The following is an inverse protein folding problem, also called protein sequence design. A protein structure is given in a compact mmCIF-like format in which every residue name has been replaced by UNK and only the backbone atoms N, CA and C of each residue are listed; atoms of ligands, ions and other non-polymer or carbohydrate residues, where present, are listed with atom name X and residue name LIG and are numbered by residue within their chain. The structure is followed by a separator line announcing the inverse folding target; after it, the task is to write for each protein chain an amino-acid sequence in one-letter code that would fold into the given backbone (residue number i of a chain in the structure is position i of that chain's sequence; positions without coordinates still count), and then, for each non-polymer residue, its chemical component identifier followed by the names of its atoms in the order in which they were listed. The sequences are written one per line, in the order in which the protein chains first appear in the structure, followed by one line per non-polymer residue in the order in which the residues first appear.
data_IF_473888209707
#
_entry.id   IF_473888209707
#
_cell.length_a   1.000
_cell.length_b   1.000
_cell.length_c   1.000
_cell.angle_alpha   90.00
_cell.angle_beta   90.00
_cell.angle_gamma   90.00
#
_symmetry.space_group_name_H-M   'P 1'
#
loop_
_entity.id
_entity.type
_entity.pdbx_description
1 polymer ?
#
# COMPACT_ATOMS: atom_id res chain seq x y z
N UNK A 1 -15.89 -22.31 -7.41
CA UNK A 1 -16.26 -21.31 -7.99
C UNK A 1 -15.46 -20.15 -7.32
N UNK A 2 -14.70 -19.62 -8.25
CA UNK A 2 -13.74 -18.12 -8.11
C UNK A 2 -14.34 -16.80 -7.60
N UNK A 3 -14.08 -16.54 -6.45
CA UNK A 3 -14.34 -15.93 -5.85
C UNK A 3 -13.91 -14.45 -7.07
N UNK A 4 -15.23 -13.44 -7.25
CA UNK A 4 -15.24 -12.78 -8.17
C UNK A 4 -14.52 -11.46 -7.74
N UNK A 5 -14.11 -11.25 -6.15
CA UNK A 5 -13.96 -10.36 -5.34
C UNK A 5 -14.19 -8.86 -4.88
N UNK A 6 -15.55 -9.03 -5.34
CA UNK A 6 -16.73 -7.60 -5.21
C UNK A 6 -17.06 -7.99 -3.90
N UNK A 7 -17.06 -8.84 -3.15
CA UNK A 7 -18.00 -8.88 -1.77
C UNK A 7 -17.31 -8.27 -0.55
N UNK A 8 -16.73 -7.04 -1.09
CA UNK A 8 -16.35 -6.23 0.01
C UNK A 8 -16.01 -4.65 -0.68
N UNK A 9 -16.69 -4.49 -1.57
CA UNK A 9 -16.99 -2.90 -2.61
C UNK A 9 -18.79 -2.63 -2.13
N UNK A 10 -18.22 -1.77 -0.86
CA UNK A 10 -19.61 -0.55 -0.95
C UNK A 10 -20.03 0.32 -2.18
N UNK A 11 -20.89 0.54 -1.85
CA UNK A 11 -21.64 1.66 -2.88
C UNK A 11 -21.46 2.75 -2.30
N UNK A 12 -20.82 4.03 -3.42
CA UNK A 12 -20.85 5.26 -2.79
C UNK A 12 -21.68 5.99 -1.99
N UNK A 13 -21.25 6.58 -0.90
CA UNK A 13 -22.32 7.59 0.03
C UNK A 13 -23.73 8.41 -1.07
N UNK A 14 -24.62 8.45 -0.44
CA UNK A 14 -25.35 9.69 -1.34
C UNK A 14 -24.73 10.93 -0.86
N UNK A 15 -25.03 12.38 -1.17
CA UNK A 15 -24.80 13.66 -1.14
C UNK A 15 -25.08 14.35 0.33
N UNK A 16 -24.10 14.26 1.03
CA UNK A 16 -25.32 15.08 2.46
C UNK A 16 -24.78 13.80 3.64
N UNK A 17 -24.62 12.31 3.29
CA UNK A 17 -24.78 11.60 4.26
C UNK A 17 -23.84 11.69 5.65
N UNK A 18 -23.86 11.71 6.81
CA UNK A 18 -23.44 12.00 8.15
C UNK A 18 -23.07 11.11 8.78
N UNK A 19 -21.65 10.44 9.32
CA UNK A 19 -21.69 9.20 10.35
C UNK A 19 -21.02 9.44 11.57
N UNK A 20 -21.42 9.20 12.70
CA UNK A 20 -21.07 9.72 14.18
C UNK A 20 -20.12 8.05 14.66
N UNK A 21 -18.42 8.60 15.12
CA UNK A 21 -18.07 8.22 16.12
C UNK A 21 -16.56 8.43 15.53
N UNK A 22 -15.73 9.35 15.91
CA UNK A 22 -14.14 9.57 15.61
C UNK A 22 -14.53 10.37 14.36
N UNK A 23 -13.25 10.93 14.12
CA UNK A 23 -12.89 11.79 13.02
C UNK A 23 -13.42 10.97 11.50
N UNK A 24 -14.24 11.29 10.89
CA UNK A 24 -14.67 10.61 8.71
C UNK A 24 -13.77 10.44 8.26
N UNK A 25 -12.99 9.16 7.44
CA UNK A 25 -12.31 9.40 7.06
C UNK A 25 -13.04 8.18 5.67
N UNK A 26 -12.51 8.55 4.78
CA UNK A 26 -12.65 7.58 3.50
C UNK A 26 -11.75 7.20 3.44
N UNK A 27 -11.36 6.38 2.77
CA UNK A 27 -9.93 6.10 1.54
C UNK A 27 -10.81 5.51 0.41
N UNK A 28 -9.93 6.56 -0.76
CA UNK A 28 -10.35 6.04 -2.21
C UNK A 28 -8.95 5.10 -2.77
N UNK A 29 -9.49 4.18 -3.34
CA UNK A 29 -8.41 2.99 -4.09
C UNK A 29 -8.59 3.18 -5.36
N UNK A 30 -8.08 2.60 -6.37
CA UNK A 30 -8.26 2.58 -7.45
C UNK A 30 -8.39 0.87 -7.44
N UNK A 31 -8.11 -0.08 -7.13
CA UNK A 31 -7.69 -1.10 -7.22
C UNK A 31 -9.40 -1.98 -6.73
N UNK A 32 -9.29 -3.02 -7.02
CA UNK A 32 -10.75 -4.23 -6.63
C UNK A 32 -10.52 -4.69 -5.15
N UNK A 33 -9.21 -5.01 -5.09
CA UNK A 33 -8.35 -5.81 -3.82
C UNK A 33 -7.25 -5.14 -3.03
N UNK A 34 -6.84 -5.67 -1.83
CA UNK A 34 -5.30 -5.35 -1.91
C UNK A 34 -4.72 -6.55 -2.92
N UNK A 35 -3.16 -5.83 -3.30
CA UNK A 35 -2.38 -6.57 -4.17
C UNK A 35 -2.21 -8.07 -4.05
N UNK A 36 -1.93 -9.30 -4.42
CA UNK A 36 -2.16 -10.89 -4.31
C UNK A 36 0.05 -10.75 -3.73
N UNK A 37 0.29 -9.73 -5.21
CA UNK A 37 1.85 -9.88 -4.55
C UNK A 37 2.36 -8.65 -4.02
N UNK A 38 4.14 -8.37 -3.89
CA UNK A 38 4.62 -7.46 -3.31
C UNK A 38 6.10 -6.86 -4.20
N UNK A 39 5.86 -5.40 -3.92
CA UNK A 39 7.07 -4.98 -4.56
C UNK A 39 7.81 -4.50 -3.10
N UNK A 40 7.55 -4.38 -1.84
CA UNK A 40 8.15 -4.06 -0.65
C UNK A 40 8.38 -5.38 0.18
N UNK A 41 9.63 -6.00 0.53
CA UNK A 41 9.61 -7.27 1.51
C UNK A 41 10.12 -6.79 2.73
N UNK A 42 10.67 -6.23 3.19
CA UNK A 42 11.31 -6.25 4.63
C UNK A 42 10.71 -4.47 5.06
N UNK A 43 10.47 -5.09 6.41
CA UNK A 43 9.58 -3.80 7.33
C UNK A 43 10.42 -3.95 8.42
N UNK A 44 11.26 -2.49 8.89
CA UNK A 44 12.38 -2.31 9.54
C UNK A 44 12.05 -2.14 10.76
N UNK A 45 12.01 -2.12 11.81
CA UNK A 45 11.93 -2.17 13.03
C UNK A 45 11.51 -0.86 13.37
N UNK A 46 11.86 0.38 13.33
CA UNK A 46 10.78 1.88 13.60
C UNK A 46 9.21 1.51 12.78
N UNK A 47 9.63 0.84 12.03
CA UNK A 47 8.36 1.26 10.91
C UNK A 47 7.12 0.03 11.82
N UNK A 48 7.51 -0.96 12.31
CA UNK A 48 6.80 -1.70 13.39
C UNK A 48 6.58 -1.49 14.99
N UNK A 49 7.64 -0.69 15.42
CA UNK A 49 6.61 0.46 16.38
C UNK A 49 5.53 1.32 16.14
N UNK A 50 5.83 1.89 14.33
CA UNK A 50 4.60 2.94 13.92
C UNK A 50 3.48 1.87 14.00
N UNK A 51 3.53 0.53 12.89
CA UNK A 51 1.95 0.17 13.07
C UNK A 51 1.87 -0.60 14.17
N UNK A 52 2.60 -0.45 15.48
CA UNK A 52 1.95 -1.03 16.75
C UNK A 52 1.53 -0.05 17.62
N UNK A 53 1.39 1.14 17.09
CA UNK A 53 0.71 2.50 17.86
C UNK A 53 -0.74 2.04 17.26
N UNK A 54 -1.24 1.30 16.10
CA UNK A 54 -2.39 0.95 15.25
C UNK A 54 -2.96 -0.53 15.38
N UNK A 55 -2.12 -1.15 16.72
CA UNK A 55 -2.35 -2.37 16.74
C UNK A 55 -2.36 -3.50 15.91
N UNK A 56 -1.44 -3.25 14.83
CA UNK A 56 -1.02 -4.11 13.65
C UNK A 56 0.34 -4.86 13.98
N UNK A 57 1.48 -4.64 15.10
CA UNK A 57 2.65 -4.57 14.65
C UNK A 57 2.97 -5.58 14.67
N UNK A 58 2.46 -6.40 16.06
CA UNK A 58 3.31 -7.70 16.90
C UNK A 58 2.56 -9.06 15.78
N UNK A 59 1.06 -8.44 15.22
CA UNK A 59 0.44 -9.41 14.11
C UNK A 59 1.32 -9.65 12.74
N UNK A 60 1.88 -8.88 12.35
CA UNK A 60 2.63 -8.74 11.16
C UNK A 60 3.56 -9.17 11.21
N UNK A 61 4.52 -8.64 12.41
CA UNK A 61 5.93 -9.90 12.69
C UNK A 61 6.13 -10.79 12.76
N UNK A 62 4.75 -11.78 14.02
CA UNK A 62 4.79 -12.82 13.67
C UNK A 62 4.80 -13.90 12.87
N UNK A 63 4.15 -12.89 11.34
CA UNK A 63 3.97 -14.25 10.42
C UNK A 63 5.05 -14.05 9.66
N UNK A 64 5.90 -12.67 10.09
CA UNK A 64 7.20 -12.04 8.70
C UNK A 64 8.27 -13.32 9.42
N UNK A 65 9.55 -13.14 8.19
CA UNK A 65 10.81 -14.04 8.67
C UNK A 65 11.60 -13.09 8.91
N UNK A 66 12.05 -12.69 10.75
CA UNK A 66 13.22 -12.08 11.02
C UNK A 66 14.50 -12.04 9.88
N UNK A 67 14.98 -11.38 9.71
CA UNK A 67 16.24 -11.12 8.83
C UNK A 67 17.77 -11.33 10.08
N UNK A 68 17.95 -11.99 10.60
CA UNK A 68 19.46 -12.12 11.23
C UNK A 68 20.68 -12.43 10.72
N UNK A 69 20.46 -12.21 9.74
CA UNK A 69 21.98 -12.66 8.75
C UNK A 69 21.96 -11.73 7.32
N UNK A 70 23.01 -11.15 7.00
CA UNK A 70 23.17 -10.96 5.36
C UNK A 70 24.50 -11.52 5.04
N UNK A 71 24.85 -12.21 3.76
CA UNK A 71 25.85 -12.73 2.90
C UNK A 71 26.17 -11.67 2.06
N UNK A 72 27.43 -11.33 2.00
CA UNK A 72 28.04 -10.67 0.91
C UNK A 72 28.89 -11.67 -0.01
N UNK A 73 28.57 -11.42 -1.03
CA UNK A 73 29.37 -12.52 -1.92
C UNK A 73 29.35 -11.23 -3.52
N UNK A 74 30.38 -11.88 -4.42
CA UNK A 74 30.99 -11.54 -5.24
C UNK A 74 31.45 -12.10 -6.15
N UNK A 75 31.26 -12.25 -7.65
CA UNK A 75 31.91 -13.32 -8.69
C UNK A 75 31.56 -14.78 -8.53
N UNK A 76 30.29 -14.94 -7.77
CA UNK A 76 29.90 -16.24 -7.39
C UNK A 76 30.77 -16.76 -5.76
N UNK A 77 31.61 -16.24 -5.10
CA UNK A 77 32.16 -16.39 -4.07
C UNK A 77 31.68 -15.19 -2.49
N UNK A 78 31.01 -16.08 -1.20
CA UNK A 78 30.70 -15.27 0.13
C UNK A 78 32.01 -14.80 0.46
N UNK A 79 32.28 -13.21 0.20
CA UNK A 79 33.26 -12.30 1.08
C UNK A 79 32.95 -11.82 2.72
N UNK A 80 31.45 -12.16 3.10
CA UNK A 80 31.33 -12.05 4.37
C UNK A 80 30.25 -12.07 4.68
N UNK A 81 30.04 -11.90 6.00
CA UNK A 81 28.81 -11.87 6.77
C UNK A 81 28.72 -10.76 8.05
N UNK A 82 27.06 -9.71 7.39
CA UNK A 82 27.07 -9.03 8.75
C UNK A 82 25.65 -9.54 9.52
N UNK A 83 25.97 -9.10 10.88
CA UNK A 83 25.11 -10.11 11.91
C UNK A 83 24.93 -9.08 12.89
N UNK A 84 24.32 -8.87 13.38
CA UNK A 84 23.10 -8.26 14.77
C UNK A 84 22.29 -7.01 13.66
N UNK A 85 21.84 -7.13 13.47
CA UNK A 85 20.93 -6.09 12.48
C UNK A 85 19.86 -5.29 13.43
N UNK A 86 20.05 -5.57 14.58
CA UNK A 86 19.37 -4.77 15.48
C UNK A 86 19.83 -5.31 16.82
N UNK A 87 19.56 -4.35 18.10
CA UNK A 87 19.40 -4.49 19.30
C UNK A 87 18.28 -4.11 20.39
N UNK A 88 18.20 -5.46 20.73
CA UNK A 88 16.65 -5.41 21.89
C UNK A 88 16.94 -3.89 22.40
N UNK A 89 17.80 -3.53 22.74
CA UNK A 89 17.94 -1.82 23.43
C UNK A 89 17.44 -0.79 22.68
N UNK A 90 17.49 -1.17 21.65
CA UNK A 90 16.68 -0.29 20.62
C UNK A 90 15.63 -0.40 19.99
N UNK A 91 14.97 -1.55 19.98
CA UNK A 91 13.82 -2.05 19.51
C UNK A 91 13.61 -3.58 19.81
N UNK A 92 12.25 -3.46 20.11
CA UNK A 92 11.47 -4.84 20.29
C UNK A 92 11.39 -5.64 19.32
N UNK A 93 11.67 -4.86 18.11
CA UNK A 93 11.71 -5.47 16.62
C UNK A 93 12.81 -5.32 15.84
N UNK A 94 12.88 -6.58 14.82
CA UNK A 94 14.00 -7.03 14.27
C UNK A 94 13.35 -6.51 12.75
N UNK A 95 14.51 -6.38 11.65
CA UNK A 95 14.03 -5.88 10.13
C UNK A 95 13.64 -7.39 10.03
N UNK A 96 12.45 -7.57 9.43
CA UNK A 96 11.42 -8.86 9.26
C UNK A 96 11.34 -8.58 7.90
N UNK A 97 11.41 -9.69 7.23
CA UNK A 97 11.03 -9.88 5.62
C UNK A 97 9.75 -10.31 5.60
N UNK A 98 8.48 -9.66 5.22
CA UNK A 98 7.25 -9.49 4.99
C UNK A 98 6.94 -8.65 3.64
N UNK A 99 5.66 -9.32 2.90
CA UNK A 99 5.30 -9.01 1.83
C UNK A 99 4.20 -7.41 2.21
N UNK A 100 4.54 -6.46 1.47
CA UNK A 100 3.59 -5.77 1.07
C UNK A 100 2.18 -5.87 1.25
N UNK A 101 1.72 -7.04 0.44
CA UNK A 101 0.13 -7.34 0.94
C UNK A 101 -0.46 -7.59 2.38
N UNK A 102 0.27 -8.41 2.79
CA UNK A 102 0.17 -8.71 4.27
C UNK A 102 -0.18 -7.85 4.73
N UNK A 103 0.94 -6.66 5.41
CA UNK A 103 1.38 -5.71 6.02
C UNK A 103 -0.11 -5.11 5.24
N UNK A 104 -0.63 -4.28 4.29
CA UNK A 104 -1.86 -3.83 3.53
C UNK A 104 -2.90 -4.73 4.11
N UNK A 105 -2.87 -5.78 4.13
CA UNK A 105 -4.45 -6.82 4.74
C UNK A 105 -4.53 -6.52 5.92
N UNK A 106 -3.78 -6.63 7.11
CA UNK A 106 -3.43 -6.18 8.37
C UNK A 106 -4.02 -4.44 8.44
N UNK A 107 -3.48 -3.64 7.65
CA UNK A 107 -3.86 -2.24 8.25
C UNK A 107 -5.40 -1.91 7.28
N UNK A 108 -6.00 -2.35 6.62
CA UNK A 108 -7.14 -2.56 5.87
C UNK A 108 -8.67 -3.16 6.83
N UNK A 109 -7.75 -4.70 7.13
CA UNK A 109 -8.35 -4.60 8.07
C UNK A 109 -8.82 -4.51 9.38
N UNK A 110 -7.74 -3.93 9.97
CA UNK A 110 -7.79 -2.66 11.46
C UNK A 110 -8.67 -1.49 11.16
N UNK A 111 -8.19 -0.81 9.46
CA UNK A 111 -9.10 0.61 9.21
C UNK A 111 -10.28 0.16 9.52
N UNK A 112 -10.88 -1.29 8.46
CA UNK A 112 -12.28 -1.43 8.74
C UNK A 112 -12.79 -1.61 10.19
N UNK A 113 -12.49 -2.19 10.67
CA UNK A 113 -12.47 -2.68 12.12
C UNK A 113 -13.07 -0.87 13.16
N UNK A 114 -12.24 -0.05 12.74
CA UNK A 114 -12.01 1.40 13.58
C UNK A 114 -13.26 2.04 12.63
N UNK A 115 -14.08 1.62 11.85
CA UNK A 115 -14.91 2.12 11.25
C UNK A 115 -14.91 3.25 10.23
N UNK A 116 -13.23 2.56 9.43
CA UNK A 116 -13.29 3.19 8.61
C UNK A 116 -13.90 2.75 7.09
N UNK A 117 -14.01 3.21 5.51
CA UNK A 117 -14.85 2.93 4.42
C UNK A 117 -13.50 3.15 3.29
N UNK A 118 -13.94 2.19 2.61
CA UNK A 118 -13.04 2.20 1.32
C UNK A 118 -13.66 2.09 0.58
N UNK A 119 -14.00 3.31 -0.94
CA UNK A 119 -14.11 3.57 -1.92
C UNK A 119 -13.52 2.92 -2.67
N UNK A 120 -13.39 1.22 -3.05
CA UNK A 120 -12.79 0.81 -3.93
C UNK A 120 -13.39 0.89 -5.49
N UNK A 121 -12.34 0.65 -6.79
CA UNK A 121 -12.60 0.64 -8.17
C UNK A 121 -13.16 2.02 -7.84
N UNK A 122 -12.79 3.08 -7.60
CA UNK A 122 -12.11 4.77 -7.60
C UNK A 122 -10.99 5.24 -7.76
N UNK A 123 -11.20 6.48 -8.22
CA UNK A 123 -10.00 6.86 -8.67
C UNK A 123 -10.36 8.77 -8.11
N UNK A 124 -9.54 9.07 -7.28
CA UNK A 124 -9.78 10.74 -7.41
C UNK A 124 -9.35 11.58 -8.84
N UNK A 125 -10.14 12.57 -9.52
CA UNK A 125 -9.73 12.99 -11.12
C UNK A 125 -9.32 14.78 -10.23
N UNK A 126 -9.89 14.93 -9.36
CA UNK A 126 -9.47 16.48 -8.83
C UNK A 126 -9.41 16.77 -7.56
N UNK A 127 -8.73 17.71 -6.91
CA UNK A 127 -8.93 18.08 -5.57
C UNK A 127 -9.04 19.89 -5.81
N UNK A 128 -10.46 20.75 -5.08
CA UNK A 128 -10.62 21.95 -4.91
C UNK A 128 -10.81 22.40 -3.60
N UNK A 129 -10.11 23.75 -3.25
CA UNK A 129 -10.88 24.17 -2.00
C UNK A 129 -11.88 25.10 -2.22
N UNK A 130 -12.63 25.48 -1.22
CA UNK A 130 -13.88 25.84 -1.49
C UNK A 130 -14.13 27.64 -1.03
N UNK A 131 -13.46 28.09 -1.85
CA UNK A 131 -13.83 29.78 -1.42
C UNK A 131 -14.78 30.15 -0.49
N UNK A 132 -15.63 29.68 -0.48
CA UNK A 132 -17.55 30.21 -0.31
C UNK A 132 -17.85 29.92 1.28
N UNK A 133 -16.72 28.73 1.89
CA UNK A 133 -17.11 28.74 3.58
C UNK A 133 -16.98 29.92 4.29
N UNK A 134 -18.37 30.37 5.00
CA UNK A 134 -18.52 31.96 5.32
C UNK A 134 -17.96 31.08 6.95
N UNK A 135 -17.48 30.19 7.30
CA UNK A 135 -16.60 29.42 8.25
C UNK A 135 -15.54 29.40 8.56
N UNK A 136 -14.34 29.65 9.68
CA UNK A 136 -12.83 29.51 9.21
C UNK A 136 -12.71 28.44 9.07
N UNK A 137 -13.38 27.13 8.54
CA UNK A 137 -13.05 25.58 9.03
C UNK A 137 -12.34 25.09 8.06
N UNK A 138 -12.26 25.48 6.62
CA UNK A 138 -11.96 25.07 5.21
C UNK A 138 -12.82 24.02 4.67
N UNK A 139 -13.03 24.18 3.53
CA UNK A 139 -13.47 22.65 3.16
C UNK A 139 -13.04 22.70 1.76
N UNK A 140 -12.76 21.37 1.25
CA UNK A 140 -11.91 20.53 0.00
C UNK A 140 -13.32 20.06 -0.25
N UNK A 141 -13.48 20.17 -1.83
CA UNK A 141 -14.12 19.51 -2.65
C UNK A 141 -12.90 18.36 -3.68
N UNK A 142 -13.39 16.90 -3.50
CA UNK A 142 -12.95 15.61 -4.06
C UNK A 142 -13.80 15.10 -5.25
N UNK A 143 -13.03 14.80 -6.09
CA UNK A 143 -14.09 15.12 -7.16
C UNK A 143 -13.16 13.18 -7.64
N UNK A 144 -14.36 12.19 -7.57
CA UNK A 144 -14.15 10.91 -7.83
C UNK A 144 -14.71 10.17 -9.33
N UNK A 145 -14.72 9.47 -9.67
CA UNK A 145 -14.90 8.56 -10.66
C UNK A 145 -14.70 6.93 -10.74
N UNK A 146 -15.74 6.37 -11.11
CA UNK A 146 -15.00 4.58 -10.73
C UNK A 146 -13.97 4.68 -12.28
N UNK A 147 -13.32 4.04 -11.60
CA UNK A 147 -11.39 3.18 -12.42
C UNK A 147 -11.44 1.93 -11.58
N UNK A 148 -11.02 1.05 -12.59
CA UNK A 148 -10.33 0.11 -11.63
C UNK A 148 -9.11 -0.12 -12.42
N UNK A 149 -7.86 0.11 -11.42
CA UNK A 149 -6.70 -0.10 -12.02
C UNK A 149 -6.27 -1.44 -12.05
N UNK A 150 -5.90 -1.67 -13.40
CA UNK A 150 -4.89 -2.73 -13.39
C UNK A 150 -3.63 -2.59 -14.36
N UNK A 151 -2.39 -3.55 -13.66
CA UNK A 151 -1.63 -3.30 -14.35
C UNK A 151 -1.67 -3.63 -16.06
N UNK A 152 -1.10 -2.53 -16.99
CA UNK A 152 -0.81 -2.88 -18.69
C UNK A 152 0.03 -4.10 -18.89
N UNK A 153 -0.16 -4.70 -19.57
CA UNK A 153 -1.15 -4.96 -20.43
C UNK A 153 -2.69 -5.39 -19.96
N UNK A 154 -3.22 -5.57 -18.87
CA UNK A 154 -4.30 -6.16 -18.59
C UNK A 154 -5.03 -5.24 -18.97
N UNK A 155 -6.55 -5.75 -19.20
CA UNK A 155 -7.77 -4.81 -19.18
C UNK A 155 -8.26 -5.20 -18.12
N UNK A 156 -9.09 -4.22 -17.51
CA UNK A 156 -9.79 -3.90 -16.82
C UNK A 156 -11.08 -4.89 -16.63
N UNK A 157 -11.54 -5.83 -15.65
CA UNK A 157 -12.99 -6.21 -16.18
C UNK A 157 -13.93 -5.06 -15.74
N UNK A 158 -15.29 -5.64 -16.75
CA UNK A 158 -16.03 -4.79 -16.64
C UNK A 158 -16.62 -4.45 -15.11
N UNK A 159 -17.35 -2.76 -15.20
CA UNK A 159 -17.65 -2.66 -13.60
C UNK A 159 -19.39 -3.60 -13.48
N UNK A 160 -19.81 -4.18 -12.48
CA UNK A 160 -21.15 -4.36 -12.23
C UNK A 160 -22.11 -3.14 -12.47
N UNK A 161 -23.18 -3.50 -13.12
CA UNK A 161 -24.10 -2.93 -13.36
C UNK A 161 -24.71 -1.64 -11.88
N UNK A 162 -24.72 -2.24 -10.78
CA UNK A 162 -24.85 -1.52 -9.35
C UNK A 162 -23.89 -0.43 -9.27
N UNK A 163 -22.42 -0.62 -9.54
CA UNK A 163 -21.55 0.39 -10.03
C UNK A 163 -21.47 1.39 -10.99
N UNK A 164 -21.53 0.55 -12.34
CA UNK A 164 -22.10 1.51 -13.05
C UNK A 164 -23.03 2.48 -13.64
N UNK A 165 -24.06 2.22 -12.52
CA UNK A 165 -25.04 3.69 -12.90
C UNK A 165 -24.64 5.09 -12.01
N UNK A 166 -23.69 5.29 -11.15
CA UNK A 166 -23.02 6.26 -10.89
C UNK A 166 -21.57 6.05 -11.08
N UNK A 167 -21.25 6.61 -12.33
CA UNK A 167 -19.68 6.75 -12.80
C UNK A 167 -18.82 7.74 -12.38
N UNK A 168 -19.33 9.04 -11.50
CA UNK A 168 -18.73 10.10 -11.14
C UNK A 168 -19.46 10.63 -9.96
N UNK A 169 -18.70 11.00 -8.93
CA UNK A 169 -19.56 12.36 -7.60
C UNK A 169 -18.49 12.94 -7.22
N UNK A 170 -18.74 13.71 -6.32
CA UNK A 170 -18.28 14.98 -5.71
C UNK A 170 -18.38 14.70 -3.99
N UNK A 171 -17.01 14.41 -3.30
CA UNK A 171 -17.57 14.50 -2.38
C UNK A 171 -16.52 15.67 -1.54
N UNK A 172 -17.56 16.48 -0.27
CA UNK A 172 -17.29 17.54 0.38
C UNK A 172 -16.24 17.38 1.43
N UNK A 173 -15.24 17.11 1.81
CA UNK A 173 -14.00 16.82 3.02
C UNK A 173 -13.51 18.52 4.00
N UNK A 174 -13.20 18.43 4.99
CA UNK A 174 -12.39 19.67 5.69
C UNK A 174 -10.79 18.98 5.67
N UNK A 175 -10.52 17.92 4.77
CA UNK A 175 -9.29 17.53 4.62
C UNK A 175 -8.79 16.42 3.53
N UNK A 176 -8.08 16.36 2.51
CA UNK A 176 -7.72 15.51 1.52
C UNK A 176 -6.10 15.49 1.81
N UNK A 177 -6.03 13.73 1.40
CA UNK A 177 -4.62 13.92 1.70
C UNK A 177 -4.05 12.89 1.05
N UNK A 178 -3.00 13.25 0.09
CA UNK A 178 -2.53 12.66 -1.06
C UNK A 178 -1.78 11.74 -1.17
N UNK A 179 -2.09 10.45 -0.60
CA UNK A 179 -1.34 8.85 -0.85
C UNK A 179 -1.32 8.29 -1.88
N UNK A 180 -1.68 8.98 -3.24
CA UNK A 180 -1.70 7.90 -4.31
C UNK A 180 -0.63 8.14 -5.83
N UNK A 181 0.38 7.58 -4.43
CA UNK A 181 1.93 7.75 -5.76
C UNK A 181 2.80 8.30 -6.38
N UNK A 182 3.17 8.10 -7.17
CA UNK A 182 4.30 9.19 -8.02
C UNK A 182 3.36 9.85 -9.26
N UNK A 183 1.99 9.48 -9.64
CA UNK A 183 1.66 10.36 -10.14
C UNK A 183 0.10 10.25 -9.68
N UNK A 184 0.59 11.53 -8.69
CA UNK A 184 0.10 11.68 -7.52
C UNK A 184 -1.47 12.92 -8.15
N UNK A 185 -2.60 12.98 -8.51
CA UNK A 185 -3.35 14.00 -9.16
C UNK A 185 -3.46 14.84 -7.41
N UNK A 186 -3.41 14.48 -6.52
CA UNK A 186 -3.96 15.69 -5.54
C UNK A 186 -3.05 16.06 -5.29
N UNK A 187 -1.37 15.85 -6.18
CA UNK A 187 -0.26 16.81 -5.48
C UNK A 187 -0.58 17.64 -7.11
N UNK A 188 -1.09 17.22 -8.05
CA UNK A 188 -0.80 17.65 -9.48
C UNK A 188 -2.44 19.27 -9.31
N UNK A 189 -3.16 18.65 -8.73
CA UNK A 189 -4.35 19.66 -8.30
C UNK A 189 -3.84 21.24 -7.68
N UNK A 190 -3.18 20.85 -6.87
CA UNK A 190 -2.58 21.89 -6.00
C UNK A 190 -1.21 22.57 -6.47
N UNK A 191 -0.77 22.09 -7.95
CA UNK A 191 0.33 22.87 -8.90
C UNK A 191 1.35 22.21 -8.17
N UNK A 192 1.44 21.70 -6.82
CA UNK A 192 3.33 20.98 -6.47
C UNK A 192 4.07 20.38 -7.47
N UNK A 193 4.96 20.99 -7.80
CA UNK A 193 5.96 19.98 -8.49
C UNK A 193 6.54 19.15 -7.89
N UNK A 194 7.42 18.35 -8.71
CA UNK A 194 8.30 17.23 -8.10
C UNK A 194 9.19 16.78 -8.91
N UNK A 195 10.37 17.35 -8.32
CA UNK A 195 11.58 17.06 -8.92
C UNK A 195 12.08 15.74 -8.41
N UNK A 196 12.12 14.66 -9.55
CA UNK A 196 12.41 13.63 -9.56
C UNK A 196 13.89 12.97 -10.06
N UNK A 197 14.15 12.16 -9.87
CA UNK A 197 15.83 11.93 -10.49
C UNK A 197 15.45 9.88 -10.88
N UNK A 198 15.84 9.67 -12.09
CA UNK A 198 15.87 8.46 -12.18
C UNK A 198 16.81 7.49 -11.84
N UNK A 199 16.96 6.75 -11.47
CA UNK A 199 18.35 5.53 -11.78
C UNK A 199 18.40 5.37 -12.87
N UNK A 200 20.08 5.39 -13.33
CA UNK A 200 20.33 4.87 -14.50
C UNK A 200 20.50 3.06 -14.69
N UNK A 201 20.15 2.91 -13.81
CA UNK A 201 20.09 1.10 -13.14
C UNK A 201 18.82 0.76 -13.07
N UNK A 202 18.62 -0.58 -14.00
CA UNK A 202 17.45 -1.38 -14.10
C UNK A 202 17.47 -2.66 -13.01
N UNK A 203 16.54 -3.13 -12.27
CA UNK A 203 17.42 -4.16 -11.33
C UNK A 203 15.44 -4.62 -11.68
N UNK A 204 16.06 -6.64 -11.19
CA UNK A 204 14.98 -7.41 -11.31
C UNK A 204 14.52 -7.77 -10.10
N UNK A 205 13.63 -7.98 -9.81
CA UNK A 205 13.08 -8.48 -8.83
C UNK A 205 12.08 -9.75 -8.79
N UNK A 206 12.36 -11.09 -8.00
CA UNK A 206 11.86 -11.99 -8.49
C UNK A 206 11.47 -12.89 -6.82
N UNK A 207 10.15 -13.33 -6.23
CA UNK A 207 10.40 -14.15 -5.50
C UNK A 207 10.68 -15.51 -6.02
N UNK A 208 11.48 -16.37 -5.67
CA UNK A 208 11.92 -17.69 -6.27
C UNK A 208 11.78 -18.52 -4.89
N UNK A 209 11.85 -19.82 -5.25
CA UNK A 209 11.98 -20.62 -3.66
C UNK A 209 13.42 -21.94 -4.32
N UNK A 210 14.55 -21.46 -3.20
CA UNK A 210 15.76 -22.21 -3.56
C UNK A 210 16.21 -22.64 -2.21
N UNK A 211 16.56 -23.46 -2.70
CA UNK A 211 17.29 -24.34 -1.53
C UNK A 211 18.58 -24.07 -0.58
N UNK A 212 18.38 -24.01 0.02
CA UNK A 212 19.77 -22.81 1.77
C UNK A 212 20.91 -23.64 1.37
N UNK A 213 20.72 -25.02 0.89
CA UNK A 213 22.02 -25.89 1.30
C UNK A 213 22.93 -25.81 -0.03
N UNK A 214 22.18 -25.02 -1.14
CA UNK A 214 22.47 -25.07 -2.63
C UNK A 214 23.34 -23.83 -2.45
N UNK A 215 22.17 -22.81 -1.96
CA UNK A 215 22.52 -21.23 -1.94
C UNK A 215 23.41 -20.76 -1.39
N UNK A 216 24.04 -21.64 0.08
CA UNK A 216 24.85 -21.58 0.84
C UNK A 216 26.25 -21.89 -0.17
N UNK A 217 26.39 -23.19 -0.64
CA UNK A 217 27.71 -23.87 -1.55
C UNK A 217 28.43 -23.19 -2.61
N UNK A 218 27.13 -22.31 -3.54
CA UNK A 218 27.36 -22.34 -4.54
C UNK A 218 27.17 -20.62 -4.60
N UNK A 219 27.33 -19.91 -3.81
CA UNK A 219 26.86 -18.51 -3.77
C UNK A 219 25.49 -17.98 -4.67
N UNK A 220 25.10 -16.50 -4.83
CA UNK A 220 23.85 -16.28 -5.13
C UNK A 220 23.79 -16.98 -6.93
N UNK A 221 25.13 -16.60 -7.89
CA UNK A 221 24.76 -16.65 -9.21
C UNK A 221 25.00 -17.65 -9.37
N UNK A 222 24.98 -19.06 -8.82
CA UNK A 222 25.18 -20.41 -9.54
C UNK A 222 23.79 -21.44 -8.60
N UNK A 223 23.66 -20.88 -7.76
CA UNK A 223 22.09 -21.58 -7.20
C UNK A 223 20.89 -21.29 -7.96
N UNK A 224 20.64 -20.33 -8.93
CA UNK A 224 19.62 -20.20 -9.73
C UNK A 224 19.68 -20.77 -11.32
N UNK A 225 20.77 -21.70 -10.96
CA UNK A 225 21.31 -23.07 -12.16
C UNK A 225 21.26 -24.03 -12.11
N UNK A 226 20.97 -24.33 -11.06
CA UNK A 226 20.56 -25.61 -10.51
C UNK A 226 19.21 -26.43 -10.16
#
# INVERSE_FOLDING_TARGET
MVDSGYSHVDPLPEPGTEYDVGVRCVLIDPHLKNGDGSKAAVTMPRSFEMLERVGVGTAIADVGRPAGLARLGSNGGWLGKITGFTSARLSQYVPTAVGQNIVEAHLCARYLELGGKILRAARVTGVSEDDTAADESGRCTVAVERYVYVRPPAQAPPLPPALAALTSTSLSARFAVGADGKQSMVRESLGLGYEGHEYAQSFFLADVELEEGVAEATGWERGLHA
#
